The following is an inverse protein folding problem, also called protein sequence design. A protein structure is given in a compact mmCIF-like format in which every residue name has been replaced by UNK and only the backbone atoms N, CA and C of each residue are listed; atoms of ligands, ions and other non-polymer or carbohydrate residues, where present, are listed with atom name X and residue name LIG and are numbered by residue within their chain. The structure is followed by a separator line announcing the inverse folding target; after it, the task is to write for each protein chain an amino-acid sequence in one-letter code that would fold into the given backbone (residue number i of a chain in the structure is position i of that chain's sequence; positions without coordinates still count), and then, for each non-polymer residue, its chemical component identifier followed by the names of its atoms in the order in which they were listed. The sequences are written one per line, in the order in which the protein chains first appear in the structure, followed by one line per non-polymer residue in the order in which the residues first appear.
data_IF_068780968167
#
_entry.id   IF_068780968167
#
_cell.length_a   1.000
_cell.length_b   1.000
_cell.length_c   1.000
_cell.angle_alpha   90.00
_cell.angle_beta   90.00
_cell.angle_gamma   90.00
#
_symmetry.space_group_name_H-M   'P 1'
#
loop_
_entity.id
_entity.type
_entity.pdbx_description
1 polymer ?
#
# COMPACT_ATOMS: atom_id res chain seq x y z
N UNK A 1 14.19 -20.39 22.57
CA UNK A 1 13.38 -19.24 22.42
C UNK A 1 12.90 -18.73 21.26
N UNK A 2 12.36 -19.32 20.84
CA UNK A 2 11.71 -20.19 19.83
C UNK A 2 10.50 -18.77 18.64
N UNK A 3 11.39 -18.01 17.77
CA UNK A 3 10.34 -17.99 16.27
C UNK A 3 9.23 -17.23 16.45
N UNK A 4 9.40 -16.14 17.36
CA UNK A 4 8.23 -14.96 16.84
C UNK A 4 9.06 -13.82 16.11
N UNK A 5 10.15 -13.84 15.89
CA UNK A 5 10.41 -12.81 14.50
C UNK A 5 10.19 -13.30 13.20
N UNK A 6 10.31 -15.01 12.72
CA UNK A 6 10.20 -15.55 11.52
C UNK A 6 8.71 -15.91 11.76
N UNK A 7 7.64 -16.22 11.90
CA UNK A 7 6.41 -16.05 12.37
C UNK A 7 5.81 -14.76 11.87
N UNK A 8 6.34 -13.73 11.75
CA UNK A 8 6.08 -12.42 11.44
C UNK A 8 6.33 -12.03 9.71
N UNK A 9 7.27 -12.83 9.55
CA UNK A 9 8.08 -12.41 7.92
C UNK A 9 7.65 -12.62 7.11
N UNK A 10 6.85 -13.95 7.51
CA UNK A 10 6.03 -14.69 6.07
C UNK A 10 4.44 -13.99 6.28
N UNK A 11 4.08 -13.66 7.35
CA UNK A 11 2.71 -13.47 7.71
C UNK A 11 2.25 -12.19 7.12
N UNK A 12 3.55 -11.34 8.05
CA UNK A 12 2.90 -9.57 7.83
C UNK A 12 2.83 -9.42 6.48
N UNK A 13 3.55 -9.91 5.03
CA UNK A 13 2.84 -9.38 3.74
C UNK A 13 1.50 -9.50 4.09
N UNK A 14 1.30 -10.32 4.39
CA UNK A 14 -0.20 -10.54 3.63
C UNK A 14 -1.15 -10.16 5.19
N UNK A 15 -0.99 -9.96 5.93
CA UNK A 15 -2.11 -8.96 6.75
C UNK A 15 -1.68 -7.37 6.65
N UNK A 16 -0.23 -6.91 6.44
CA UNK A 16 -0.31 -5.62 5.15
C UNK A 16 -1.35 -5.65 4.53
N UNK A 17 -1.17 -6.28 3.08
CA UNK A 17 -1.67 -6.23 2.40
C UNK A 17 -3.81 -6.25 2.40
N UNK A 18 -3.99 -7.38 3.63
CA UNK A 18 -5.25 -7.05 3.77
C UNK A 18 -5.62 -5.87 4.49
N UNK A 19 -4.86 -4.94 5.40
CA UNK A 19 -4.99 -3.75 6.31
C UNK A 19 -5.30 -2.57 5.09
N UNK A 20 -4.10 -2.83 4.26
CA UNK A 20 -3.80 -1.97 3.32
C UNK A 20 -5.54 -2.13 2.35
N UNK A 21 -5.64 -2.84 1.61
CA UNK A 21 -7.38 -3.05 1.22
C UNK A 21 -8.75 -2.49 1.73
N UNK A 22 -8.45 -2.82 2.93
CA UNK A 22 -9.26 -2.30 3.52
C UNK A 22 -9.50 -0.30 4.09
N UNK A 23 -7.76 0.13 4.47
CA UNK A 23 -7.78 1.20 4.24
C UNK A 23 -8.43 2.16 2.86
N UNK A 24 -7.72 1.33 1.73
CA UNK A 24 -8.07 2.00 0.69
C UNK A 24 -9.40 1.68 0.31
N UNK A 25 -10.14 0.91 0.38
CA UNK A 25 -11.87 0.21 0.32
C UNK A 25 -12.10 1.75 0.98
N UNK A 26 -11.96 2.21 2.44
CA UNK A 26 -12.51 3.10 3.14
C UNK A 26 -12.42 4.28 2.72
N UNK A 27 -10.85 4.62 2.04
CA UNK A 27 -10.32 6.09 1.93
C UNK A 27 -11.60 6.46 -0.01
N UNK A 28 -11.41 5.12 -0.35
CA UNK A 28 -12.24 5.38 -1.82
C UNK A 28 -13.57 5.86 -1.92
N UNK A 29 -14.42 4.70 -0.48
CA UNK A 29 -15.88 5.31 -0.25
C UNK A 29 -16.07 6.87 0.33
N UNK A 30 -15.19 7.31 1.20
CA UNK A 30 -15.19 8.58 1.39
C UNK A 30 -14.83 9.57 0.50
N UNK A 31 -13.98 9.20 -0.65
CA UNK A 31 -13.94 10.19 -1.89
C UNK A 31 -14.99 10.22 -2.90
N UNK A 32 -16.05 9.42 -2.04
CA UNK A 32 -17.22 9.18 -3.05
C UNK A 32 -16.92 8.48 -4.60
N UNK A 33 -16.23 7.37 -4.42
CA UNK A 33 -15.44 6.48 -5.94
C UNK A 33 -16.45 5.90 -6.76
N UNK A 34 -17.04 5.23 -5.46
CA UNK A 34 -18.49 4.25 -5.90
C UNK A 34 -18.84 3.72 -4.74
N UNK A 35 -19.80 3.17 -4.32
CA UNK A 35 -20.83 2.16 -3.75
C UNK A 35 -19.48 1.15 -2.69
N UNK A 36 -19.98 1.36 -1.08
CA UNK A 36 -19.13 0.38 -0.80
C UNK A 36 -18.63 -0.60 -1.22
N UNK A 37 -19.28 -1.90 -1.92
CA UNK A 37 -18.68 -3.04 -2.20
C UNK A 37 -17.99 -2.76 -3.75
N UNK A 38 -18.07 -1.46 -4.71
CA UNK A 38 -17.41 -1.49 -5.42
C UNK A 38 -16.00 -0.60 -5.12
N UNK A 39 -15.82 -0.11 -4.09
CA UNK A 39 -14.43 0.42 -3.56
C UNK A 39 -13.66 -0.55 -2.77
N UNK A 40 -14.22 -1.44 -2.41
CA UNK A 40 -13.64 -2.92 -1.25
C UNK A 40 -13.09 -3.62 -2.86
N UNK A 41 -13.83 -3.78 -3.59
CA UNK A 41 -13.43 -4.78 -5.00
C UNK A 41 -12.33 -4.05 -5.87
N UNK A 42 -12.64 -2.45 -5.76
CA UNK A 42 -11.50 -2.09 -6.96
C UNK A 42 -10.09 -1.97 -6.07
N UNK A 43 -10.13 -1.68 -4.60
CA UNK A 43 -9.44 -1.50 -3.91
C UNK A 43 -8.69 -2.98 -3.54
N UNK A 44 -9.02 -3.85 -3.72
CA UNK A 44 -8.38 -5.28 -3.86
C UNK A 44 -7.93 -5.57 -5.15
N UNK A 45 -8.20 -5.21 -6.20
CA UNK A 45 -7.65 -5.60 -7.60
C UNK A 45 -6.50 -4.33 -7.33
N UNK A 46 -6.57 -2.95 -6.97
CA UNK A 46 -5.77 -2.54 -7.20
C UNK A 46 -3.81 -2.55 -6.02
N UNK A 47 -5.04 -2.94 -5.24
CA UNK A 47 -3.43 -3.31 -4.12
C UNK A 47 -2.75 -4.78 -4.71
N UNK A 48 -3.84 -5.67 -5.19
CA UNK A 48 -2.84 -6.88 -5.69
C UNK A 48 -2.40 -6.35 -7.09
N UNK A 49 -2.72 -5.72 -8.18
CA UNK A 49 -1.33 -4.98 -9.13
C UNK A 49 -0.58 -4.87 -8.01
N UNK A 50 -0.83 -3.38 -7.54
CA UNK A 50 0.79 -3.05 -6.74
C UNK A 50 1.45 -3.65 -5.94
N UNK A 51 0.63 -4.65 -5.29
CA UNK A 51 2.01 -5.77 -4.77
C UNK A 51 2.51 -6.86 -5.32
N UNK A 52 2.31 -7.13 -6.84
CA UNK A 52 2.44 -7.38 -7.87
C UNK A 52 3.87 -6.55 -8.39
N UNK A 53 3.86 -5.33 -8.35
CA UNK A 53 4.93 -4.48 -9.16
C UNK A 53 5.81 -4.39 -8.03
N UNK A 54 5.51 -4.00 -6.93
CA UNK A 54 6.50 -3.83 -5.71
C UNK A 54 7.08 -5.07 -5.32
N UNK A 55 6.60 -6.53 -5.50
CA UNK A 55 7.47 -7.75 -5.28
C UNK A 55 8.31 -7.70 -6.95
N UNK A 56 8.31 -7.24 -7.92
CA UNK A 56 9.41 -7.45 -9.30
C UNK A 56 10.06 -6.26 -8.69
N UNK A 57 9.80 -5.17 -8.56
CA UNK A 57 11.08 -4.24 -7.95
C UNK A 57 11.64 -4.01 -6.79
N UNK A 58 11.54 -5.13 -5.88
CA UNK A 58 11.35 -5.57 -4.58
C UNK A 58 13.24 -5.42 -4.35
N UNK A 59 13.89 -5.69 -5.41
CA UNK A 59 15.60 -6.04 -5.20
C UNK A 59 15.38 -4.45 -5.03
N UNK A 60 15.35 -3.65 -6.22
CA UNK A 60 15.97 -2.56 -6.41
C UNK A 60 15.44 -1.68 -4.96
N UNK A 61 14.44 -1.65 -4.59
CA UNK A 61 13.73 -1.01 -3.22
C UNK A 61 14.90 -1.51 -2.36
N UNK A 62 15.37 -2.34 -2.08
CA UNK A 62 15.85 -3.31 -1.08
C UNK A 62 17.01 -2.89 -0.98
N UNK A 63 17.78 -2.47 -1.86
CA UNK A 63 18.98 -1.90 -2.43
C UNK A 63 19.27 -0.43 -1.50
N UNK A 64 18.25 0.30 -1.48
CA UNK A 64 18.02 1.68 -0.94
C UNK A 64 18.43 1.98 0.60
N UNK A 65 19.75 1.53 1.24
CA UNK A 65 20.44 1.74 2.29
C UNK A 65 19.36 2.41 3.42
N UNK A 66 18.32 3.31 3.48
CA UNK A 66 17.63 4.59 4.10
C UNK A 66 16.70 3.33 3.64
N UNK A 67 15.92 2.79 5.15
CA UNK A 67 14.36 2.47 5.29
C UNK A 67 13.59 3.25 5.22
N UNK A 68 13.47 4.04 5.45
CA UNK A 68 12.61 5.25 5.45
C UNK A 68 12.50 5.74 3.72
N UNK A 69 14.09 5.81 2.98
CA UNK A 69 13.78 6.04 1.42
C UNK A 69 13.08 4.67 0.73
N UNK A 70 13.12 3.89 1.47
CA UNK A 70 12.80 2.85 0.63
C UNK A 70 11.46 2.66 0.90
N UNK A 71 10.88 3.18 1.66
CA UNK A 71 9.19 3.20 2.10
C UNK A 71 8.83 3.67 1.11
N UNK A 72 9.69 5.79 1.09
CA UNK A 72 8.86 6.47 0.22
C UNK A 72 9.26 6.05 -1.31
N UNK A 73 9.95 5.29 -1.86
CA UNK A 73 9.76 4.68 -2.94
C UNK A 73 9.36 3.25 -3.27
N UNK A 74 8.64 2.81 -2.29
CA UNK A 74 7.46 2.14 -1.91
C UNK A 74 6.42 2.62 -2.60
N UNK A 75 6.00 3.82 -2.11
CA UNK A 75 4.96 4.57 -1.76
C UNK A 75 4.92 5.05 -3.52
N UNK A 76 5.92 5.59 -4.11
CA UNK A 76 5.52 6.42 -5.45
C UNK A 76 5.60 4.85 -6.14
N UNK A 77 6.00 3.96 -6.17
CA UNK A 77 5.58 3.03 -7.01
C UNK A 77 3.95 2.00 -6.99
N UNK A 78 3.68 2.28 -5.98
CA UNK A 78 2.11 2.06 -5.41
C UNK A 78 1.38 3.06 -5.59
N UNK A 79 1.68 4.43 -5.17
CA UNK A 79 1.25 5.42 -6.33
C UNK A 79 0.98 5.53 -7.39
N UNK A 80 1.89 5.05 -8.28
CA UNK A 80 1.62 5.04 -9.89
C UNK A 80 1.19 3.76 -10.24
N UNK A 81 1.38 3.07 -9.68
CA UNK A 81 0.35 1.75 -10.48
C UNK A 81 -1.02 1.38 -10.42
N UNK A 82 -1.21 2.03 -8.94
CA UNK A 82 -2.76 2.28 -8.35
C UNK A 82 -3.28 3.53 -8.95
N UNK A 83 -2.55 4.40 -9.08
CA UNK A 83 -3.15 5.55 -10.27
C UNK A 83 -3.71 5.04 -11.46
N UNK A 84 -2.84 4.55 -12.12
CA UNK A 84 -3.15 3.77 -13.94
C UNK A 84 -3.91 2.53 -13.83
N UNK A 85 -3.97 1.73 -12.50
CA UNK A 85 -5.14 0.62 -12.81
C UNK A 85 -6.60 1.22 -12.28
N UNK A 86 -6.61 2.48 -11.42
CA UNK A 86 -7.89 2.94 -11.06
C UNK A 86 -8.58 4.01 -12.69
N UNK A 87 -7.62 4.37 -13.00
CA UNK A 87 -7.91 5.22 -14.52
C UNK A 87 -8.58 4.06 -15.38
N UNK A 88 -7.99 2.77 -15.51
CA UNK A 88 -8.33 1.88 -16.28
C UNK A 88 -9.91 1.10 -15.90
N UNK A 89 -9.55 1.07 -14.50
CA UNK A 89 -11.09 0.41 -13.60
C UNK A 89 -12.33 1.38 -13.59
N UNK A 90 -12.30 2.16 -13.79
CA UNK A 90 -13.35 3.43 -14.06
C UNK A 90 -13.59 4.50 -14.98
N UNK A 91 -12.30 4.57 -15.64
CA UNK A 91 -12.41 5.57 -17.06
C UNK A 91 -12.48 6.51 -16.57
N UNK A 92 -12.21 7.16 -15.01
CA UNK A 92 -12.17 8.41 -14.87
C UNK A 92 -10.82 9.14 -15.14
N UNK A 93 -10.54 10.50 -15.49
CA UNK A 93 -10.01 11.56 -15.11
C UNK A 93 -8.40 10.69 -14.48
N UNK A 94 -7.24 11.23 -15.32
CA UNK A 94 -6.15 10.81 -14.18
C UNK A 94 -6.09 11.36 -13.00
N UNK A 95 -6.35 12.71 -13.37
CA UNK A 95 -6.20 13.44 -11.95
C UNK A 95 -6.98 13.22 -11.01
N UNK A 96 -7.91 12.64 -11.14
CA UNK A 96 -9.55 12.40 -10.40
C UNK A 96 -8.60 10.77 -9.53
N UNK A 97 -8.04 9.58 -10.29
CA UNK A 97 -7.84 8.52 -10.09
C UNK A 97 -6.22 8.81 -9.78
N UNK A 98 -5.66 9.50 -9.95
CA UNK A 98 -4.04 9.63 -9.27
C UNK A 98 -4.56 10.42 -8.29
N UNK A 99 -5.44 11.16 -7.84
CA UNK A 99 -5.36 11.97 -6.37
C UNK A 99 -5.83 10.75 -5.00
N UNK A 100 -6.77 10.06 -5.89
CA UNK A 100 -7.95 9.24 -4.83
C UNK A 100 -6.53 7.62 -4.70
N UNK A 101 -5.88 7.46 -5.54
CA UNK A 101 -4.97 6.65 -5.26
C UNK A 101 -3.41 7.25 -4.05
N UNK A 102 -3.30 8.42 -4.50
CA UNK A 102 -2.51 9.33 -3.78
C UNK A 102 -2.97 8.96 -1.94
N UNK A 103 -4.30 9.43 -2.12
CA UNK A 103 -5.15 9.77 -0.60
C UNK A 103 -4.94 8.34 0.07
N UNK A 104 -5.21 7.18 -0.38
CA UNK A 104 -5.47 5.76 0.01
C UNK A 104 -3.39 5.55 0.40
N UNK A 105 -2.94 5.70 -0.47
CA UNK A 105 -1.37 5.14 -0.17
C UNK A 105 -0.67 5.86 0.70
N UNK A 106 -1.36 6.90 0.60
CA UNK A 106 -0.70 8.10 1.50
C UNK A 106 -0.53 7.28 3.34
N UNK A 107 -2.05 7.14 3.70
CA UNK A 107 -2.48 6.89 4.30
C UNK A 107 -2.23 5.32 5.17
N UNK A 108 -2.01 4.62 3.63
CA UNK A 108 -1.26 3.35 4.32
C UNK A 108 0.40 3.50 4.77
N UNK A 109 0.97 4.12 3.94
CA UNK A 109 2.27 4.73 4.47
C UNK A 109 2.55 5.05 5.68
N UNK A 110 1.29 6.36 5.84
CA UNK A 110 1.92 6.71 7.29
C UNK A 110 1.62 5.12 8.53
N UNK A 111 0.56 4.50 7.98
CA UNK A 111 0.42 3.32 8.91
C UNK A 111 2.18 2.64 8.96
N UNK A 112 2.55 2.33 7.98
CA UNK A 112 3.48 1.83 7.68
C UNK A 112 4.83 2.62 8.50
N UNK A 113 4.84 3.97 8.32
CA UNK A 113 5.86 4.79 8.97
C UNK A 113 6.01 4.78 10.30
N UNK A 114 4.48 4.62 11.04
CA UNK A 114 4.40 4.94 12.54
C UNK A 114 5.11 3.28 12.95
N UNK A 115 4.63 2.17 12.39
CA UNK A 115 5.09 1.21 12.52
C UNK A 115 6.58 0.37 12.41
N UNK A 116 7.33 1.18 11.80
CA UNK A 116 9.09 1.12 11.15
C UNK A 116 9.14 2.05 12.31
N UNK A 117 8.80 2.78 12.75
CA UNK A 117 9.39 4.28 14.14
C UNK A 117 9.02 3.60 15.19
N UNK A 118 7.78 2.88 15.35
CA UNK A 118 7.90 2.37 16.69
C UNK A 118 8.64 1.20 16.91
N UNK A 119 9.01 -0.01 16.01
CA UNK A 119 9.55 -1.02 16.35
C UNK A 119 11.43 -0.22 16.53
N UNK A 120 11.62 0.94 15.71
CA UNK A 120 13.02 1.64 15.37
C UNK A 120 13.57 2.31 17.44
N UNK A 121 12.20 2.31 17.65
CA UNK A 121 12.12 3.51 18.89
C UNK A 121 11.69 2.74 20.16
N UNK A 122 11.55 1.48 19.83
CA UNK A 122 12.32 -0.03 20.77
C UNK A 122 12.81 -0.68 20.91
N UNK A 123 14.16 -0.49 21.60
CA UNK A 123 15.24 -1.33 21.77
C UNK A 123 14.50 -2.70 22.42
N UNK A 124 14.43 -3.45 22.03
CA UNK A 124 14.36 -5.12 23.01
C UNK A 124 15.78 -5.45 23.30
#
# INVERSE_FOLDING_TARGET
MLDTSLLAAGTFPYVFLLVSIIIDGLMLFQMKWTRLAGCFRDSALVNLASALVIALVSPLILSIPSIFLALLAALVVAWIVEGFVLVLLRRRSFSQSYLAALAANFTAFVFAYVYVVTFALTPL
#
